data_IF_083732045244
#
_entry.id   IF_083732045244
#
_cell.length_a   1.000
_cell.length_b   1.000
_cell.length_c   1.000
_cell.angle_alpha   90.00
_cell.angle_beta   90.00
_cell.angle_gamma   90.00
#
_symmetry.space_group_name_H-M   'P 1'
#
loop_
_entity.id
_entity.type
_entity.pdbx_description
1 polymer ?
#
# COMPACT_ATOMS: atom_id res chain seq x y z
N UNK A 1 48.88 -15.36 -11.46
CA UNK A 1 47.57 -14.77 -11.74
C UNK A 1 46.52 -14.57 -10.58
N UNK A 2 46.55 -13.16 -10.81
CA UNK A 2 45.74 -12.78 -9.62
C UNK A 2 44.68 -13.39 -8.80
N UNK A 3 44.47 -14.10 -7.34
CA UNK A 3 43.42 -14.50 -6.78
C UNK A 3 42.61 -12.93 -6.27
N UNK A 4 41.51 -13.19 -7.22
CA UNK A 4 39.94 -12.33 -7.06
C UNK A 4 39.51 -12.40 -5.74
N UNK A 5 39.66 -11.63 -4.57
CA UNK A 5 39.07 -11.29 -3.52
C UNK A 5 37.75 -10.51 -3.98
N UNK A 6 36.89 -11.66 -4.26
CA UNK A 6 35.14 -10.88 -3.69
C UNK A 6 35.19 -10.38 -2.20
N UNK A 7 35.04 -9.11 -2.33
CA UNK A 7 34.66 -8.05 -1.29
C UNK A 7 33.41 -8.57 -0.69
N UNK A 8 33.08 -9.11 0.28
CA UNK A 8 30.96 -8.73 0.57
C UNK A 8 31.59 -7.75 0.77
N UNK A 9 30.60 -6.98 -0.07
CA UNK A 9 30.50 -5.55 0.92
C UNK A 9 29.02 -6.22 1.47
N UNK A 10 29.80 -6.08 2.99
CA UNK A 10 28.48 -5.78 4.06
C UNK A 10 28.39 -4.51 4.09
N UNK A 11 27.43 -4.14 2.81
CA UNK A 11 26.66 -2.85 3.11
C UNK A 11 25.44 -2.85 4.36
N UNK A 12 25.93 -2.27 5.57
CA UNK A 12 25.17 -2.23 6.61
C UNK A 12 24.10 -1.47 6.24
N UNK A 13 22.29 -2.25 6.23
CA UNK A 13 21.52 -1.48 5.76
C UNK A 13 20.99 -0.40 6.65
N UNK A 14 22.09 0.20 6.32
CA UNK A 14 21.46 2.13 7.25
C UNK A 14 20.26 2.64 6.09
N UNK A 15 18.98 2.46 7.56
CA UNK A 15 17.84 2.78 6.94
C UNK A 15 17.82 4.01 6.34
N UNK A 16 16.59 3.85 5.13
CA UNK A 16 16.63 5.38 4.70
C UNK A 16 15.45 6.14 5.17
N UNK A 17 15.31 6.12 6.61
CA UNK A 17 13.93 7.24 7.53
C UNK A 17 14.78 8.54 7.14
N UNK A 18 16.01 8.60 7.48
CA UNK A 18 15.84 10.27 7.53
C UNK A 18 15.89 10.90 5.49
N UNK A 19 16.02 10.19 4.85
CA UNK A 19 15.57 10.57 3.64
C UNK A 19 14.43 11.09 3.37
N UNK A 20 13.18 10.11 3.63
CA UNK A 20 11.76 10.20 3.96
C UNK A 20 11.17 11.11 5.26
N UNK A 21 11.73 11.16 6.07
CA UNK A 21 10.77 11.61 7.49
C UNK A 21 12.12 12.06 8.66
N UNK A 22 11.27 12.82 9.45
CA UNK A 22 11.72 13.47 10.45
C UNK A 22 12.71 12.24 11.36
N UNK A 23 13.75 12.45 11.91
CA UNK A 23 14.36 11.57 13.23
C UNK A 23 13.71 12.28 14.61
N UNK A 24 13.10 13.28 14.20
CA UNK A 24 12.19 14.02 15.43
C UNK A 24 11.35 14.31 15.58
N UNK A 25 10.22 14.17 16.44
CA UNK A 25 8.91 14.76 16.05
C UNK A 25 8.06 15.34 17.69
N UNK A 26 9.05 16.06 18.07
CA UNK A 26 8.71 16.77 19.27
C UNK A 26 7.55 17.73 19.29
N UNK A 27 8.07 18.73 18.08
CA UNK A 27 6.99 19.78 17.80
C UNK A 27 6.31 19.82 16.77
N UNK A 28 4.82 20.39 16.95
CA UNK A 28 3.75 20.49 16.18
C UNK A 28 4.29 20.63 15.01
N UNK A 29 4.79 21.35 14.85
CA UNK A 29 5.27 21.68 12.96
C UNK A 29 6.18 20.54 12.22
N UNK A 30 6.63 19.52 13.46
CA UNK A 30 7.44 18.69 12.62
C UNK A 30 6.92 16.96 12.28
N UNK A 31 5.44 17.17 13.64
CA UNK A 31 4.42 16.35 13.37
C UNK A 31 4.19 16.30 12.25
N UNK A 32 3.28 17.74 11.93
CA UNK A 32 3.04 18.23 10.85
C UNK A 32 3.84 17.93 9.16
N UNK A 33 5.24 18.51 9.01
CA UNK A 33 5.81 18.16 8.70
C UNK A 33 6.15 16.56 7.53
N UNK A 34 5.90 15.64 8.88
CA UNK A 34 5.97 14.14 8.65
C UNK A 34 4.50 13.59 8.67
N UNK A 35 3.27 14.20 8.56
CA UNK A 35 1.81 13.72 8.16
C UNK A 35 1.73 14.36 6.86
N UNK A 36 2.13 15.61 6.33
CA UNK A 36 2.70 15.85 4.60
C UNK A 36 3.04 14.74 3.75
N UNK A 37 4.37 14.44 4.80
CA UNK A 37 5.43 13.20 4.07
C UNK A 37 4.52 11.95 3.88
N UNK A 38 4.12 11.66 4.75
CA UNK A 38 2.98 9.92 4.94
C UNK A 38 2.12 10.09 4.20
N UNK A 39 1.43 11.25 4.09
CA UNK A 39 0.60 11.41 2.95
C UNK A 39 1.29 11.48 1.45
N UNK A 40 1.75 12.03 1.05
CA UNK A 40 2.67 11.98 -0.52
C UNK A 40 3.35 10.44 -0.43
N UNK A 41 3.74 9.46 0.69
CA UNK A 41 4.85 8.56 0.16
C UNK A 41 3.73 7.87 -0.02
N UNK A 42 2.32 7.61 0.93
CA UNK A 42 0.93 6.80 0.61
C UNK A 42 0.49 7.39 -0.84
N UNK A 43 0.05 8.42 -1.16
CA UNK A 43 -0.68 8.63 -2.18
C UNK A 43 0.01 8.13 -3.49
N UNK A 44 1.74 8.48 -3.57
CA UNK A 44 2.77 8.14 -4.40
C UNK A 44 3.13 6.67 -4.50
N UNK A 45 2.67 5.94 -3.46
CA UNK A 45 2.50 4.29 -3.41
C UNK A 45 1.18 3.66 -4.07
N UNK A 46 0.35 4.48 -3.93
CA UNK A 46 -1.11 3.79 -4.28
C UNK A 46 -0.98 4.01 -5.78
N UNK A 47 -0.70 5.10 -6.17
CA UNK A 47 -0.73 6.07 -7.99
C UNK A 47 0.21 5.30 -7.91
N UNK A 48 1.52 4.55 -7.93
CA UNK A 48 2.52 3.40 -8.64
C UNK A 48 2.22 2.50 -8.95
N UNK A 49 1.53 1.57 -7.26
CA UNK A 49 0.72 0.19 -7.71
C UNK A 49 -0.44 -0.24 -8.43
N UNK A 50 -1.16 0.75 -8.37
CA UNK A 50 -2.29 0.75 -9.88
C UNK A 50 -1.56 1.41 -10.50
N UNK A 51 -0.80 1.68 -10.99
CA UNK A 51 -0.26 1.97 -12.31
C UNK A 51 -1.29 3.24 -12.89
N UNK A 52 -0.99 3.49 -12.37
CA UNK A 52 -1.80 5.23 -12.98
C UNK A 52 -0.94 6.00 -13.85
N UNK A 53 0.70 5.96 -13.46
CA UNK A 53 1.34 6.61 -14.23
C UNK A 53 2.49 6.23 -14.40
N UNK A 54 3.17 6.38 -15.30
CA UNK A 54 4.35 5.69 -15.88
C UNK A 54 5.63 6.00 -15.08
N UNK A 55 6.76 5.23 -14.41
CA UNK A 55 7.53 4.74 -14.63
C UNK A 55 8.38 6.12 -13.81
N UNK A 56 8.88 6.18 -15.15
CA UNK A 56 8.99 7.80 -14.78
C UNK A 56 8.92 9.12 -14.57
N UNK A 57 7.54 8.71 -13.83
CA UNK A 57 6.98 10.20 -13.15
C UNK A 57 7.33 10.08 -11.22
N UNK A 58 8.63 8.79 -11.25
CA UNK A 58 8.45 8.45 -9.71
C UNK A 58 10.00 8.20 -9.77
N UNK A 59 10.48 8.63 -8.77
CA UNK A 59 11.57 8.07 -8.00
C UNK A 59 11.69 7.32 -6.77
N UNK A 60 12.66 6.67 -7.13
CA UNK A 60 12.87 5.01 -6.20
C UNK A 60 13.63 5.79 -4.67
N UNK A 61 13.37 5.26 -3.74
CA UNK A 61 13.03 5.57 -2.03
C UNK A 61 13.14 4.38 -1.69
N UNK A 62 14.02 3.77 -0.68
CA UNK A 62 14.15 3.05 0.20
C UNK A 62 13.45 3.74 1.59
N UNK A 63 12.18 2.36 2.41
CA UNK A 63 11.22 2.57 3.35
C UNK A 63 11.76 1.14 3.97
N UNK A 64 12.61 1.36 5.04
CA UNK A 64 12.85 0.30 6.40
C UNK A 64 13.54 -1.07 4.68
N UNK A 65 13.17 -2.20 4.70
CA UNK A 65 13.70 -3.08 3.39
C UNK A 65 12.45 -2.78 2.17
N UNK A 66 11.87 -2.02 1.81
CA UNK A 66 10.96 -1.81 0.69
C UNK A 66 11.51 -0.64 0.04
N UNK A 67 11.37 -0.54 -1.26
CA UNK A 67 11.83 0.09 -2.69
C UNK A 67 10.28 0.55 -2.86
N UNK A 68 10.18 2.06 -2.30
CA UNK A 68 9.27 2.56 -2.49
C UNK A 68 9.33 3.89 -3.77
N UNK A 69 8.47 3.91 -4.64
CA UNK A 69 8.24 4.97 -5.25
C UNK A 69 7.26 6.13 -4.94
N UNK A 70 8.24 7.72 -5.12
CA UNK A 70 7.65 8.41 -4.87
C UNK A 70 7.44 9.43 -5.88
N UNK A 71 6.32 9.96 -6.29
CA UNK A 71 5.50 10.73 -7.01
C UNK A 71 6.64 12.06 -7.15
N UNK A 72 7.01 12.52 -8.13
CA UNK A 72 7.32 13.34 -8.22
C UNK A 72 7.15 14.63 -9.53
N UNK A 73 7.25 16.05 -9.33
CA UNK A 73 6.83 16.29 -10.36
C UNK A 73 8.34 16.53 -11.23
N UNK A 74 7.17 16.38 -12.38
CA UNK A 74 8.04 15.82 -13.72
C UNK A 74 7.29 16.45 -14.80
N UNK A 75 7.88 17.42 -15.61
CA UNK A 75 7.16 18.29 -16.90
C UNK A 75 6.49 17.21 -18.29
N UNK A 76 6.93 16.27 -17.99
CA UNK A 76 6.48 15.13 -18.85
C UNK A 76 5.24 14.57 -18.79
N UNK A 77 5.07 14.28 -17.12
CA UNK A 77 3.97 13.66 -16.87
C UNK A 77 2.80 14.83 -16.32
N UNK A 78 2.01 15.31 -16.89
CA UNK A 78 1.38 16.39 -16.60
C UNK A 78 0.12 15.87 -15.46
N UNK A 79 -0.85 14.75 -15.24
CA UNK A 79 -1.65 13.87 -14.79
C UNK A 79 -0.56 13.94 -13.25
N UNK A 80 0.79 13.23 -13.52
CA UNK A 80 1.40 13.48 -11.89
C UNK A 80 1.57 14.89 -11.48
N UNK A 81 1.82 15.69 -12.07
CA UNK A 81 2.11 17.01 -11.49
C UNK A 81 0.70 17.66 -11.25
N UNK A 82 -0.14 17.57 -11.66
CA UNK A 82 -1.67 17.62 -10.70
C UNK A 82 -1.86 17.17 -9.86
N UNK A 83 -1.59 15.85 -9.68
CA UNK A 83 -1.81 15.49 -8.42
C UNK A 83 -0.66 16.06 -7.35
N UNK A 84 0.31 16.05 -7.44
CA UNK A 84 1.33 17.17 -6.95
C UNK A 84 1.40 17.84 -6.55
N UNK A 85 0.49 18.83 -7.29
CA UNK A 85 0.02 20.36 -7.07
C UNK A 85 -1.44 19.93 -5.95
N UNK A 86 -2.24 19.29 -6.23
CA UNK A 86 -3.57 18.64 -5.24
C UNK A 86 -2.91 18.17 -3.67
N UNK A 87 -1.79 17.25 -4.09
CA UNK A 87 -1.53 17.60 -2.64
C UNK A 87 -0.82 18.90 -1.95
N UNK A 88 0.37 19.70 -2.71
CA UNK A 88 0.53 21.22 -2.45
C UNK A 88 -0.58 21.59 -1.77
N UNK A 89 -1.81 21.85 -2.61
CA UNK A 89 -2.93 22.91 -2.29
C UNK A 89 -3.65 22.24 -0.96
N UNK A 90 -3.67 20.92 -0.68
CA UNK A 90 -4.31 20.36 0.44
C UNK A 90 -3.52 20.69 1.86
N UNK A 91 -2.26 20.63 1.54
CA UNK A 91 -1.31 21.43 2.70
C UNK A 91 -1.92 22.71 3.14
N UNK A 92 -2.10 23.58 2.55
CA UNK A 92 -2.81 24.89 3.39
C UNK A 92 -4.04 24.57 4.09
N UNK A 93 -4.82 23.65 3.82
CA UNK A 93 -5.96 23.26 5.06
C UNK A 93 -5.55 22.89 6.22
N UNK A 94 -4.66 21.72 5.89
CA UNK A 94 -3.70 21.13 6.84
C UNK A 94 -3.03 21.46 7.63
N UNK A 95 -2.32 22.74 7.57
CA UNK A 95 -1.63 23.63 8.34
C UNK A 95 -2.38 24.42 9.29
N UNK A 96 -3.91 24.96 8.02
CA UNK A 96 -4.84 25.99 9.10
C UNK A 96 -5.77 24.47 10.16
N UNK A 97 -5.30 23.07 10.23
CA UNK A 97 -6.28 22.21 10.57
C UNK A 97 -7.69 22.42 10.51
N UNK A 98 -7.93 22.44 9.13
CA UNK A 98 -9.23 23.00 8.42
C UNK A 98 -10.02 21.49 8.17
N UNK A 99 -8.67 20.59 7.67
CA UNK A 99 -8.81 19.75 6.91
C UNK A 99 -9.07 18.00 7.82
N UNK A 100 -10.37 17.90 7.01
CA UNK A 100 -10.91 16.45 8.09
C UNK A 100 -10.53 15.11 7.47
N UNK A 101 -11.05 14.92 6.33
CA UNK A 101 -10.73 13.89 5.06
C UNK A 101 -10.10 14.28 4.08
N UNK A 102 -9.46 14.08 3.47
CA UNK A 102 -8.69 13.70 1.71
C UNK A 102 -9.13 12.36 0.82
N UNK A 103 -10.42 12.86 -0.05
CA UNK A 103 -10.77 11.44 -0.39
C UNK A 103 -10.18 11.55 -2.21
N UNK A 104 -9.55 10.59 -2.90
CA UNK A 104 -9.03 10.36 -4.08
C UNK A 104 -9.81 9.26 -4.41
N UNK A 105 -10.84 9.59 -5.50
CA UNK A 105 -11.55 9.42 -6.13
C UNK A 105 -10.91 8.73 -7.60
N UNK A 106 -11.08 7.28 -8.58
CA UNK A 106 -10.65 6.59 -9.54
C UNK A 106 -12.33 6.39 -9.85
N UNK A 107 -12.78 7.15 -11.15
CA UNK A 107 -14.00 7.17 -12.45
C UNK A 107 -13.60 6.78 -13.62
N UNK A 108 -14.42 6.20 -13.86
CA UNK A 108 -14.57 5.78 -15.80
C UNK A 108 -14.91 6.60 -16.81
N UNK A 109 -16.26 7.46 -16.20
CA UNK A 109 -17.34 8.45 -16.84
C UNK A 109 -16.89 9.42 -16.68
N UNK A 110 -15.79 10.18 -17.51
CA UNK A 110 -15.91 11.67 -17.87
C UNK A 110 -16.81 12.79 -17.72
N UNK A 111 -18.14 12.24 -17.67
CA UNK A 111 -19.79 13.17 -17.77
C UNK A 111 -19.85 12.87 -16.11
N UNK A 112 -19.27 11.51 -15.58
CA UNK A 112 -20.12 11.31 -14.02
C UNK A 112 -18.88 11.37 -12.97
N UNK A 113 -18.13 12.55 -12.86
CA UNK A 113 -16.82 12.34 -11.99
C UNK A 113 -17.21 12.04 -10.66
N UNK A 114 -18.38 11.99 -10.29
CA UNK A 114 -18.63 11.78 -8.83
C UNK A 114 -19.08 10.12 -8.56
N UNK A 115 -19.03 9.38 -9.75
CA UNK A 115 -19.42 8.31 -9.39
C UNK A 115 -18.04 7.19 -9.71
N UNK A 116 -17.77 6.64 -8.82
CA UNK A 116 -16.30 6.24 -8.52
C UNK A 116 -16.37 4.69 -8.36
N UNK A 117 -15.05 4.20 -8.45
CA UNK A 117 -15.09 2.45 -8.72
C UNK A 117 -14.08 2.03 -7.54
N UNK A 118 -13.44 3.26 -6.84
CA UNK A 118 -12.42 2.83 -6.12
C UNK A 118 -12.38 4.21 -5.79
N UNK A 119 -11.87 4.41 -4.24
CA UNK A 119 -11.38 5.42 -3.39
C UNK A 119 -10.21 5.44 -2.40
N UNK A 120 -9.61 6.25 -2.04
CA UNK A 120 -8.39 6.60 -1.03
C UNK A 120 -8.92 7.15 0.07
N UNK A 121 -9.32 7.26 1.04
CA UNK A 121 -9.62 8.45 1.77
C UNK A 121 -8.47 8.42 2.81
N UNK A 122 -7.85 9.50 3.09
CA UNK A 122 -6.82 10.22 4.52
C UNK A 122 -8.01 11.05 5.33
N UNK A 123 -8.12 10.79 6.53
CA UNK A 123 -9.11 11.03 7.82
C UNK A 123 -7.48 11.76 8.79
N UNK A 124 -7.70 13.23 9.00
CA UNK A 124 -6.58 13.75 9.85
C UNK A 124 -7.37 13.96 11.11
N UNK A 125 -7.27 13.35 12.19
CA UNK A 125 -7.50 14.19 13.52
C UNK A 125 -6.05 15.01 14.41
N UNK A 126 -6.57 16.41 15.13
CA UNK A 126 -5.96 17.64 15.51
C UNK A 126 -5.78 16.73 17.01
N UNK A 127 -4.79 16.70 17.42
CA UNK A 127 -4.79 17.81 18.98
C UNK A 127 -3.73 18.75 19.28
N UNK A 128 -4.20 19.29 20.62
CA UNK A 128 -3.64 20.61 21.48
C UNK A 128 -2.10 19.82 22.39
N UNK A 129 -3.12 18.73 22.97
CA UNK A 129 -2.00 17.94 24.16
C UNK A 129 -1.83 17.13 23.81
N UNK A 130 -1.69 16.37 22.47
CA UNK A 130 -1.16 14.73 22.65
C UNK A 130 -2.11 13.62 22.11
N UNK A 131 -1.74 12.25 22.07
CA UNK A 131 -3.12 11.56 21.38
C UNK A 131 -3.79 11.12 22.35
N UNK A 132 -4.95 12.51 22.37
CA UNK A 132 -5.90 11.77 23.00
C UNK A 132 -6.92 10.75 22.29
N UNK A 133 -7.17 9.79 23.19
CA UNK A 133 -7.49 8.21 23.15
C UNK A 133 -9.25 8.69 23.69
N UNK A 134 -10.68 8.62 22.50
CA UNK A 134 -12.12 8.41 22.75
C UNK A 134 -11.89 6.62 22.61
N UNK A 135 -11.46 6.37 24.37
CA UNK A 135 -11.73 4.69 24.46
C UNK A 135 -12.10 4.85 25.76
N UNK A 136 -13.44 4.40 25.71
CA UNK A 136 -14.09 3.75 26.99
C UNK A 136 -13.34 2.74 27.49
N UNK A 137 -12.03 2.27 27.90
CA UNK A 137 -11.73 1.30 28.54
C UNK A 137 -10.38 1.92 29.09
N UNK A 138 -10.49 1.78 30.67
CA UNK A 138 -9.73 1.30 31.65
C UNK A 138 -8.64 2.96 31.50
N UNK A 139 -8.71 3.42 32.90
CA UNK A 139 -8.28 4.39 33.45
C UNK A 139 -6.51 3.93 33.55
N UNK A 140 -5.02 4.77 33.02
CA UNK A 140 -3.87 4.61 33.71
C UNK A 140 -3.04 3.38 32.17
N UNK A 141 -3.03 4.35 31.31
CA UNK A 141 -1.83 4.15 30.61
C UNK A 141 -2.17 5.24 29.86
N UNK A 142 -1.49 6.45 29.60
CA UNK A 142 -0.87 7.54 28.76
C UNK A 142 -0.43 6.73 27.80
N UNK A 143 -0.84 6.11 26.57
CA UNK A 143 0.21 5.94 25.78
C UNK A 143 1.16 6.89 24.59
N UNK A 144 2.53 7.30 25.35
CA UNK A 144 3.05 8.63 24.79
C UNK A 144 3.40 7.46 23.42
N UNK A 145 3.14 8.04 22.58
CA UNK A 145 3.36 7.99 21.00
C UNK A 145 5.21 8.66 20.89
N UNK A 146 5.38 7.17 20.99
CA UNK A 146 7.05 7.05 20.68
C UNK A 146 7.26 7.34 19.03
N UNK A 147 8.58 7.97 18.79
CA UNK A 147 8.26 7.74 17.46
C UNK A 147 8.96 6.49 17.00
N UNK A 148 9.41 5.68 17.95
CA UNK A 148 9.90 4.24 16.96
C UNK A 148 8.56 4.11 16.91
N UNK A 149 7.24 3.58 18.03
CA UNK A 149 5.99 3.32 17.07
C UNK A 149 5.22 3.99 15.91
N UNK A 150 5.67 5.38 16.11
CA UNK A 150 5.21 5.70 14.72
C UNK A 150 6.34 5.06 13.29
N UNK A 151 7.34 4.86 13.47
CA UNK A 151 8.20 4.47 11.87
C UNK A 151 7.74 3.18 12.39
N UNK A 152 7.31 2.23 13.30
CA UNK A 152 6.45 1.01 12.60
C UNK A 152 5.78 1.14 12.43
N UNK A 153 4.50 1.90 12.82
CA UNK A 153 3.11 1.97 12.03
C UNK A 153 3.36 2.94 10.96
N UNK A 154 4.24 3.85 10.53
CA UNK A 154 4.36 4.31 9.17
C UNK A 154 4.78 2.76 8.53
N UNK A 155 6.28 1.94 8.35
CA UNK A 155 6.19 1.04 7.80
C UNK A 155 5.61 -0.10 7.33
N UNK A 156 4.52 -0.58 8.31
CA UNK A 156 3.64 -1.33 8.47
C UNK A 156 2.08 -0.56 7.45
N UNK A 157 2.00 0.40 7.53
CA UNK A 157 0.88 1.31 6.75
C UNK A 157 1.31 1.08 5.02
N UNK A 158 2.23 1.69 4.88
CA UNK A 158 2.88 1.07 3.48
C UNK A 158 2.79 -0.66 3.16
N UNK A 159 3.56 -1.53 3.65
CA UNK A 159 3.19 -2.91 3.74
C UNK A 159 2.18 -2.81 3.73
N UNK A 160 0.72 -2.74 4.22
CA UNK A 160 -0.59 -3.20 4.30
C UNK A 160 -1.05 -2.41 2.80
N UNK A 161 -0.95 -1.31 2.46
CA UNK A 161 -0.98 -0.69 0.97
C UNK A 161 -0.57 -1.33 -0.26
N UNK A 162 0.77 -1.89 0.30
CA UNK A 162 1.38 -3.06 -1.12
C UNK A 162 0.44 -4.41 -0.99
N UNK A 163 0.44 -4.65 0.20
CA UNK A 163 -0.22 -6.31 -0.03
C UNK A 163 -2.01 -5.96 -0.61
N UNK A 164 -2.56 -5.28 -0.48
CA UNK A 164 -3.94 -4.49 -0.57
C UNK A 164 -4.10 -4.67 -1.73
N UNK A 165 -3.09 -3.43 -2.51
CA UNK A 165 -3.14 -3.14 -4.09
C UNK A 165 -2.43 -4.48 -5.01
N UNK A 166 -1.54 -5.60 -3.89
CA UNK A 166 -1.94 -6.83 -5.75
C UNK A 166 -2.54 -7.82 -5.33
N UNK A 167 -3.67 -7.62 -4.54
CA UNK A 167 -4.47 -8.39 -4.52
C UNK A 167 -5.80 -7.91 -5.01
N UNK A 168 -6.02 -6.56 -5.32
CA UNK A 168 -6.88 -5.92 -6.24
C UNK A 168 -6.51 -6.30 -7.58
N UNK A 169 -8.12 -6.21 -8.73
CA UNK A 169 -7.94 -6.62 -9.86
C UNK A 169 -7.22 -5.01 -10.51
N UNK A 170 -6.73 -5.20 -11.78
CA UNK A 170 -6.23 -4.71 -12.30
C UNK A 170 -7.18 -3.32 -12.73
N UNK A 171 -6.74 -2.06 -12.80
CA UNK A 171 -8.04 -0.91 -13.20
C UNK A 171 -8.21 -0.98 -14.47
N UNK A 172 -9.13 -0.40 -14.88
CA UNK A 172 -10.11 -0.35 -16.39
C UNK A 172 -8.65 0.63 -17.12
N UNK A 173 -9.06 0.00 -18.72
CA UNK A 173 -7.59 0.36 -19.17
C UNK A 173 -7.79 2.06 -19.15
N UNK A 174 -9.14 2.92 -19.10
CA UNK A 174 -9.07 4.50 -19.20
C UNK A 174 -9.89 4.80 -17.41
N UNK A 175 -9.28 5.19 -17.59
CA UNK A 175 -9.91 6.11 -15.47
C UNK A 175 -9.12 7.31 -15.07
N UNK A 176 -9.63 7.84 -14.34
CA UNK A 176 -9.25 9.22 -14.13
C UNK A 176 -9.45 9.56 -13.03
N UNK A 177 -9.23 10.30 -12.42
CA UNK A 177 -8.85 10.86 -10.54
C UNK A 177 -9.47 12.25 -10.50
N UNK A 178 -10.23 12.26 -9.18
CA UNK A 178 -11.01 13.11 -8.69
C UNK A 178 -10.21 13.21 -7.14
N UNK A 179 -10.18 15.03 -6.56
CA UNK A 179 -9.84 14.37 -4.71
C UNK A 179 -11.09 15.61 -4.16
N UNK A 180 -11.49 15.25 -3.59
CA UNK A 180 -12.12 16.10 -2.76
C UNK A 180 -11.28 16.10 -1.45
N UNK A 181 -11.40 17.54 -0.61
CA UNK A 181 -11.26 18.25 0.39
C UNK A 181 -12.65 18.10 1.51
N UNK A 182 -12.31 17.33 2.42
CA UNK A 182 -13.45 17.86 3.61
C UNK A 182 -13.17 18.10 5.04
N UNK A 183 -14.22 19.82 5.38
CA UNK A 183 -13.24 20.39 6.81
C UNK A 183 -13.72 19.96 7.93
N UNK A 184 -13.29 20.21 9.05
CA UNK A 184 -14.35 20.56 10.31
C UNK A 184 -15.09 21.80 10.24
N UNK A 185 -16.61 21.55 10.13
CA UNK A 185 -17.18 22.49 10.05
C UNK A 185 -17.16 23.94 11.24
N UNK A 186 -17.09 23.60 12.34
CA UNK A 186 -16.99 24.16 13.33
C UNK A 186 -15.90 25.31 13.72
N UNK A 187 -14.45 25.01 12.89
CA UNK A 187 -13.61 26.02 12.58
C UNK A 187 -13.13 26.80 11.14
N UNK A 188 -13.69 25.89 9.89
CA UNK A 188 -13.21 26.30 8.78
C UNK A 188 -14.69 27.57 8.31
N UNK A 189 -13.56 29.10 8.24
CA UNK A 189 -14.36 29.74 7.51
C UNK A 189 -15.29 29.63 6.28
N UNK A 190 -16.21 30.15 5.84
CA UNK A 190 -17.34 29.41 4.52
C UNK A 190 -16.92 29.89 3.61
N UNK A 191 -16.02 30.65 3.70
CA UNK A 191 -15.29 31.55 2.03
C UNK A 191 -13.90 30.80 2.00
N UNK A 192 -13.20 29.76 2.94
CA UNK A 192 -11.79 29.12 2.74
C UNK A 192 -12.53 28.41 1.61
N UNK A 193 -10.60 28.75 0.61
CA UNK A 193 -10.83 27.83 -0.77
C UNK A 193 -9.55 27.38 -0.44
N UNK A 194 -9.17 26.36 -0.54
CA UNK A 194 -7.49 25.85 -0.83
C UNK A 194 -6.89 26.21 -2.09
N UNK A 195 -5.72 26.46 -2.45
CA UNK A 195 -5.16 26.53 -3.42
C UNK A 195 -5.09 25.17 -4.36
N UNK A 196 -5.79 25.88 -5.30
CA UNK A 196 -6.42 24.58 -6.50
C UNK A 196 -7.20 23.41 -5.89
N UNK A 197 -7.83 23.95 -5.29
CA UNK A 197 -9.52 23.71 -5.07
C UNK A 197 -10.48 24.78 -5.58
N UNK A 198 -11.68 24.49 -5.68
CA UNK A 198 -13.22 24.97 -5.71
C UNK A 198 -14.05 24.38 -4.96
N UNK A 199 -15.32 25.35 -4.43
CA UNK A 199 -16.55 24.66 -3.71
C UNK A 199 -16.64 23.21 -4.45
N UNK A 200 -17.12 21.75 -3.59
CA UNK A 200 -17.79 21.30 -4.60
C UNK A 200 -19.33 21.21 -4.78
N UNK A 201 -19.98 20.38 -5.65
CA UNK A 201 -21.36 21.23 -6.50
C UNK A 201 -22.00 19.82 -5.66
N UNK A 202 -21.42 18.73 -5.62
CA UNK A 202 -21.79 17.37 -4.53
C UNK A 202 -21.40 17.36 -3.76
N UNK A 203 -21.59 17.05 -2.19
CA UNK A 203 -21.56 16.44 -1.03
C UNK A 203 -20.29 15.21 -1.44
N UNK A 204 -20.88 14.46 -1.72
CA UNK A 204 -19.85 13.03 -1.85
C UNK A 204 -19.79 12.31 -2.70
N UNK A 205 -18.84 11.65 -2.80
CA UNK A 205 -18.94 10.42 -4.19
C UNK A 205 -19.29 9.53 -3.81
N UNK A 206 -20.10 9.15 -4.70
CA UNK A 206 -21.07 7.64 -4.81
C UNK A 206 -20.16 6.37 -5.47
N UNK A 207 -20.39 5.23 -5.22
CA UNK A 207 -19.80 3.99 -5.72
C UNK A 207 -21.16 3.67 -7.21
N UNK A 208 -20.24 3.16 -8.01
CA UNK A 208 -21.13 2.82 -9.30
C UNK A 208 -21.95 1.60 -8.64
N UNK A 209 -21.68 0.59 -7.66
CA UNK A 209 -22.03 -0.50 -7.39
C UNK A 209 -22.04 -0.42 -5.63
N UNK A 210 -21.76 -1.70 -4.76
CA UNK A 210 -21.81 -2.11 -3.46
C UNK A 210 -20.20 -1.65 -3.31
N UNK A 211 -19.44 -0.65 -2.41
CA UNK A 211 -18.23 -0.77 -1.86
C UNK A 211 -17.91 -1.48 -0.77
N UNK A 212 -17.12 -1.97 -1.02
CA UNK A 212 -15.96 -2.59 0.46
C UNK A 212 -14.90 -1.67 0.67
N UNK A 213 -15.14 -1.57 2.03
CA UNK A 213 -14.07 -0.83 2.92
C UNK A 213 -13.08 -1.50 3.77
N UNK A 214 -11.63 -1.03 3.19
CA UNK A 214 -10.49 -1.80 3.82
C UNK A 214 -9.91 -0.58 5.24
N UNK A 215 -9.91 -0.46 6.48
CA UNK A 215 -9.04 -0.07 7.28
C UNK A 215 -7.46 -0.78 7.11
N UNK A 216 -6.95 0.37 6.04
CA UNK A 216 -5.40 -0.26 5.92
C UNK A 216 -4.52 0.14 7.34
N UNK A 217 -4.56 1.36 7.87
CA UNK A 217 -4.16 1.66 8.68
C UNK A 217 -4.06 2.63 9.68
N UNK A 218 -3.43 2.87 10.60
CA UNK A 218 -3.51 4.43 11.65
C UNK A 218 -1.81 4.76 11.82
N UNK A 219 -1.65 6.30 11.70
CA UNK A 219 -0.66 6.72 12.21
C UNK A 219 -0.45 7.61 12.95
N UNK A 220 0.28 7.55 14.62
CA UNK A 220 0.16 8.68 15.27
C UNK A 220 1.16 9.27 15.48
N UNK A 221 1.32 10.65 15.59
CA UNK A 221 2.72 11.58 16.46
C UNK A 221 1.63 12.19 17.42
N UNK A 222 2.95 13.46 18.19
CA UNK A 222 1.88 14.11 19.32
C UNK A 222 1.25 14.76 18.84
N UNK A 223 0.72 15.09 17.76
CA UNK A 223 0.07 16.31 17.57
C UNK A 223 -1.07 16.50 16.38
N UNK A 224 -0.73 15.23 15.43
CA UNK A 224 -1.60 14.83 14.72
C UNK A 224 -2.11 13.22 14.47
N UNK A 225 -2.97 12.52 13.96
CA UNK A 225 -3.23 11.12 13.54
C UNK A 225 -3.66 11.24 12.14
N UNK A 226 -3.25 10.14 11.13
CA UNK A 226 -3.57 9.90 9.71
C UNK A 226 -3.85 8.71 10.16
N UNK A 227 -5.15 8.29 9.12
CA UNK A 227 -5.74 6.94 9.40
C UNK A 227 -6.26 7.40 8.11
N UNK A 228 -5.62 5.69 7.20
CA UNK A 228 -6.17 5.69 5.89
C UNK A 228 -6.82 3.75 5.42
N UNK A 229 -8.11 4.51 4.41
CA UNK A 229 -8.97 3.82 4.46
C UNK A 229 -8.85 3.43 3.05
N UNK A 230 -9.26 2.44 2.25
CA UNK A 230 -9.45 2.07 0.56
C UNK A 230 -10.84 1.63 0.37
N UNK A 231 -11.36 2.29 -0.46
CA UNK A 231 -12.64 1.82 -1.02
C UNK A 231 -13.11 1.10 -2.13
N UNK A 232 -13.52 -0.06 -2.55
CA UNK A 232 -13.37 -0.83 -3.81
C UNK A 232 -14.99 -1.15 -4.04
N UNK A 233 -15.06 -1.35 -4.91
CA UNK A 233 -16.04 -1.78 -6.12
C UNK A 233 -16.52 -3.51 -5.85
N UNK A 234 -17.25 -4.59 -5.29
CA UNK A 234 -17.35 -5.85 -4.39
C UNK A 234 -16.26 -6.88 -5.60
N UNK A 235 -16.74 -6.42 -7.44
CA UNK A 235 -16.57 -6.98 -7.96
C UNK A 235 -14.85 -7.31 -8.47
N UNK A 236 -14.18 -6.54 -7.39
CA UNK A 236 -12.83 -6.11 -7.73
C UNK A 236 -12.33 -7.00 -6.58
N UNK A 237 -12.75 -7.54 -5.18
CA UNK A 237 -12.06 -8.00 -4.50
C UNK A 237 -12.32 -9.70 -4.12
N UNK A 238 -13.62 -10.16 -5.09
CA UNK A 238 -13.91 -11.42 -5.07
C UNK A 238 -12.60 -12.44 -5.20
N UNK A 239 -11.26 -12.09 -5.68
CA UNK A 239 -9.88 -12.95 -5.40
C UNK A 239 -9.81 -12.75 -3.91
N UNK A 240 -9.74 -11.81 -2.85
CA UNK A 240 -9.54 -11.79 -1.63
C UNK A 240 -10.47 -12.50 -0.78
N UNK A 241 -11.95 -12.28 -1.22
CA UNK A 241 -12.77 -12.83 -0.24
C UNK A 241 -12.46 -14.71 -0.36
N UNK A 242 -12.54 -14.81 -1.72
CA UNK A 242 -12.56 -16.37 -1.67
C UNK A 242 -11.23 -17.39 -0.88
N UNK A 243 -10.01 -16.45 -0.93
CA UNK A 243 -8.59 -17.24 -0.03
C UNK A 243 -9.20 -17.31 1.32
N UNK A 244 -10.31 -16.32 1.85
CA UNK A 244 -10.45 -16.44 3.15
C UNK A 244 -11.90 -17.35 3.76
N UNK A 245 -12.52 -17.35 2.98
CA UNK A 245 -13.69 -18.57 2.75
C UNK A 245 -13.07 -19.72 2.90
N UNK A 246 -11.75 -20.21 2.30
CA UNK A 246 -11.09 -21.47 1.65
C UNK A 246 -10.13 -21.95 3.10
N UNK A 247 -9.87 -20.83 3.88
CA UNK A 247 -9.76 -21.11 5.66
C UNK A 247 -10.13 -21.12 6.44
N UNK A 248 -11.44 -21.00 6.51
CA UNK A 248 -12.35 -21.39 7.47
C UNK A 248 -13.63 -22.57 7.13
N UNK A 249 -13.20 -23.25 5.73
CA UNK A 249 -13.32 -24.40 5.87
C UNK A 249 -12.59 -25.51 6.10
N UNK A 250 -11.91 -25.45 7.09
CA UNK A 250 -11.51 -26.70 8.15
C UNK A 250 -11.82 -27.23 9.51
N UNK A 251 -13.33 -27.58 9.63
CA UNK A 251 -14.14 -28.69 10.76
C UNK A 251 -12.66 -29.51 11.17
N UNK A 252 -11.95 -28.97 12.13
CA UNK A 252 -11.24 -30.18 12.99
C UNK A 252 -12.85 -30.90 13.66
N UNK A 253 -12.43 -32.17 13.41
CA UNK A 253 -13.92 -33.01 13.70
C UNK A 253 -12.98 -33.95 15.11
N UNK A 254 -13.60 -33.79 16.27
CA UNK A 254 -13.09 -34.08 17.36
C UNK A 254 -14.11 -35.03 17.76
N UNK A 255 -14.08 -36.26 18.51
CA UNK A 255 -14.65 -37.02 18.70
C UNK A 255 -15.06 -38.26 17.93
N UNK A 256 -15.20 -39.54 18.00
CA UNK A 256 -15.03 -40.37 19.75
C UNK A 256 -14.49 -42.39 19.26
N UNK A 257 -14.11 -42.40 20.24
CA UNK A 257 -13.76 -43.93 20.79
C UNK A 257 -15.15 -45.25 20.46
N UNK A 258 -14.41 -45.87 19.78
CA UNK A 258 -14.97 -47.66 19.97
C UNK A 258 -14.08 -48.66 19.59
N UNK A 259 -13.92 -49.41 20.51
CA UNK A 259 -12.98 -50.89 20.49
C UNK A 259 -12.08 -51.15 19.58
N UNK A 260 -11.36 -51.71 20.64
CA UNK A 260 -10.61 -53.20 19.99
C UNK A 260 -11.35 -54.65 19.88
N UNK A 261 -10.54 -55.94 19.23
CA UNK A 261 -10.83 -56.89 20.07
C UNK A 261 -9.05 -57.56 19.46
N UNK A 262 -8.68 -58.30 20.45
CA UNK A 262 -6.59 -58.70 20.23
C UNK A 262 -6.79 -59.73 19.81
N UNK A 263 -5.23 -59.62 19.11
CA UNK A 263 -4.69 -60.76 19.84
C UNK A 263 -3.43 -60.83 18.88
N UNK A 264 -2.47 -60.61 19.85
CA UNK A 264 -0.72 -61.91 19.76
C UNK A 264 -0.11 -61.85 18.72
N UNK A 265 1.31 -61.48 18.71
CA UNK A 265 2.61 -62.13 19.61
C UNK A 265 3.68 -61.79 18.66
N UNK A 266 4.69 -60.78 19.61
CA UNK A 266 5.98 -61.23 19.18
C UNK A 266 6.95 -60.62 18.29
N UNK A 267 8.10 -60.29 18.20
CA UNK A 267 9.55 -60.37 19.01
C UNK A 267 10.22 -59.06 18.31
N UNK A 268 11.09 -58.30 19.45
CA UNK A 268 12.23 -58.13 18.86
C UNK A 268 13.30 -56.85 17.60
N UNK A 269 13.73 -56.04 18.01
CA UNK A 269 14.77 -55.68 17.20
C UNK A 269 15.02 -54.67 16.15
N UNK A 270 15.31 -53.46 16.36
CA UNK A 270 16.69 -53.25 16.18
C UNK A 270 16.73 -51.39 16.19
N UNK A 271 17.76 -50.69 16.62
CA UNK A 271 18.03 -49.19 15.89
C UNK A 271 18.80 -49.47 15.05
N UNK A 272 19.20 -48.56 13.89
CA UNK A 272 20.07 -47.64 14.26
C UNK A 272 19.75 -46.20 13.52
N UNK A 273 20.51 -45.23 13.84
CA UNK A 273 21.37 -44.48 13.34
C UNK A 273 21.30 -43.66 12.05
N UNK A 274 21.34 -42.68 12.47
CA UNK A 274 21.66 -41.48 11.33
C UNK A 274 21.89 -41.60 9.81
N UNK A 275 21.91 -40.13 9.63
CA UNK A 275 22.06 -39.10 8.47
C UNK A 275 21.58 -39.21 7.00
N UNK A 276 20.51 -38.36 6.52
CA UNK A 276 21.21 -37.34 5.32
C UNK A 276 19.84 -36.51 5.44
N UNK A 277 20.68 -35.58 5.04
CA UNK A 277 20.49 -34.69 4.10
C UNK A 277 19.42 -34.03 3.49
N UNK A 278 18.45 -33.42 3.37
CA UNK A 278 17.50 -33.09 2.19
C UNK A 278 18.09 -32.01 1.27
N UNK A 279 18.31 -32.44 -0.01
CA UNK A 279 18.29 -32.45 -1.49
C UNK A 279 17.23 -31.26 -1.65
N UNK A 280 17.09 -30.25 -2.47
CA UNK A 280 16.52 -29.04 -2.73
C UNK A 280 16.08 -30.20 -4.73
N UNK A 281 14.99 -30.16 -4.32
CA UNK A 281 14.65 -30.00 -6.16
C UNK A 281 14.27 -28.97 -7.00
N UNK A 282 15.15 -29.18 -8.10
CA UNK A 282 14.65 -27.57 -8.65
C UNK A 282 14.21 -28.47 -9.77
N UNK A 283 12.86 -27.51 -10.50
CA UNK A 283 12.23 -27.93 -11.22
C UNK A 283 12.77 -28.33 -12.84
N UNK A 284 11.77 -28.90 -13.66
CA UNK A 284 12.92 -29.41 -14.81
C UNK A 284 12.36 -28.90 -15.96
N UNK A 285 13.29 -28.39 -17.20
CA UNK A 285 13.31 -28.18 -18.45
C UNK A 285 12.37 -28.76 -19.27
N UNK A 286 10.94 -28.54 -20.23
CA UNK A 286 10.82 -29.52 -21.51
C UNK A 286 11.37 -28.75 -22.65
N UNK A 287 12.27 -30.33 -23.07
CA UNK A 287 12.36 -30.15 -24.75
C UNK A 287 11.83 -30.13 -25.86
N UNK A 288 12.33 -29.60 -26.92
CA UNK A 288 11.77 -29.19 -28.31
C UNK A 288 11.26 -30.20 -29.15
N UNK A 289 9.95 -29.86 -29.85
CA UNK A 289 9.91 -30.75 -31.09
C UNK A 289 10.08 -30.13 -32.38
N UNK A 290 10.98 -30.65 -33.06
CA UNK A 290 11.53 -29.86 -34.21
C UNK A 290 10.45 -29.70 -35.54
N UNK A 291 10.68 -29.34 -36.32
CA UNK A 291 10.90 -28.98 -37.80
C UNK A 291 10.31 -27.82 -38.68
N UNK A 292 10.88 -27.50 -39.91
CA UNK A 292 12.09 -28.21 -41.12
C UNK A 292 12.10 -26.60 -41.84
N UNK A 293 13.20 -26.55 -42.50
CA UNK A 293 13.74 -25.57 -43.04
C UNK A 293 12.99 -25.46 -44.52
N UNK A 294 12.74 -24.11 -44.54
CA UNK A 294 12.85 -23.62 -46.60
C UNK A 294 14.25 -22.58 -46.38
N UNK A 295 14.73 -22.51 -47.70
CA UNK A 295 15.89 -21.39 -48.35
C UNK A 295 14.63 -20.78 -48.94
N UNK A 296 15.17 -19.44 -49.31
CA UNK A 296 15.21 -18.61 -50.58
C UNK A 296 16.25 -17.31 -50.48
N UNK A 297 16.83 -17.23 -51.77
CA UNK A 297 17.59 -16.07 -52.07
C UNK A 297 16.89 -14.97 -52.26
N UNK A 298 18.15 -13.60 -52.13
CA UNK A 298 18.52 -12.34 -52.87
C UNK A 298 17.85 -12.11 -53.96
N UNK A 299 17.11 -10.72 -53.38
CA UNK A 299 17.40 -9.80 -54.78
C UNK A 299 17.69 -7.98 -54.26
N UNK A 300 18.95 -7.67 -54.99
CA UNK A 300 19.07 -6.48 -55.14
C UNK A 300 18.20 -5.44 -55.43
N UNK A 301 18.22 -4.11 -55.14
CA UNK A 301 17.54 -3.12 -55.62
C UNK A 301 18.46 -1.83 -55.62
N UNK A 302 18.83 -1.34 -56.85
CA UNK A 302 20.13 -0.42 -57.15
C UNK A 302 19.57 1.09 -57.05
N UNK A 303 20.33 1.51 -56.98
CA UNK A 303 20.28 3.32 -57.03
C UNK A 303 20.65 3.83 -58.86
N UNK A 304 19.37 4.37 -59.28
CA UNK A 304 19.51 5.63 -60.02
C UNK A 304 18.06 6.08 -60.45
#
# INVERSE_FOLDING_TARGET
MTSGKVCMRNKEKTSEWPGLFLNDLKTKKESLIFVKRMMAVAVSSITYLRGIFPEYAYRSRYLADMCIKVLHENGNTPGASKVVKWLMGSFDALEKQYLQVISIGVYTDPENPNCIIEAYQFNFRYTEKGPEMNILRNKNVEMQVTLENTKQASVLLIRKLFLLMQNLDALPNKVYLTMKLYYYDDITPADYQPPGFKEGVYDHLWFEGMPVHFKVGEVHTSYHALRVQVSVEQSQVEKLQRRDSLKESRPLSVDEVKKVPSKKMDTEGDFPSEDESAQFKKPARPLQKRRAATKTLVTKKRRV
#
